data_IF_871020610878
#
_entry.id   IF_871020610878
#
_cell.length_a   1.000
_cell.length_b   1.000
_cell.length_c   1.000
_cell.angle_alpha   90.00
_cell.angle_beta   90.00
_cell.angle_gamma   90.00
#
_symmetry.space_group_name_H-M   'P 1'
#
loop_
_entity.id
_entity.type
_entity.pdbx_description
1 polymer ?
#
# COMPACT_ATOMS: atom_id res chain seq x y z
N UNK A 1 42.47 6.75 -15.92
CA UNK A 1 41.26 6.57 -16.43
C UNK A 1 40.29 5.73 -15.46
N UNK A 2 39.86 5.98 -14.63
CA UNK A 2 39.41 5.91 -13.45
C UNK A 2 37.62 5.20 -14.11
N UNK A 3 37.89 3.56 -14.43
CA UNK A 3 36.69 2.75 -14.48
C UNK A 3 34.99 2.77 -13.95
N UNK A 4 34.50 3.71 -14.03
CA UNK A 4 33.33 3.54 -12.62
C UNK A 4 32.51 2.27 -12.75
N UNK A 5 32.58 1.49 -12.67
CA UNK A 5 32.23 -0.16 -12.51
C UNK A 5 31.14 0.40 -11.94
N UNK A 6 30.04 0.18 -12.80
CA UNK A 6 28.45 0.12 -12.17
C UNK A 6 28.04 -1.31 -11.38
N UNK A 7 28.22 -1.16 -9.96
CA UNK A 7 27.64 -1.96 -9.07
C UNK A 7 26.77 -2.86 -9.73
N UNK A 8 26.78 -4.07 -9.86
CA UNK A 8 25.48 -4.85 -10.59
C UNK A 8 24.58 -5.08 -9.07
N UNK A 9 23.50 -5.32 -9.40
CA UNK A 9 22.21 -5.39 -8.05
C UNK A 9 22.88 -6.47 -7.68
N UNK A 10 22.37 -7.01 -6.39
CA UNK A 10 22.83 -7.91 -5.68
C UNK A 10 21.70 -9.28 -5.32
N UNK A 11 21.77 -9.88 -6.31
CA UNK A 11 20.18 -11.26 -6.07
C UNK A 11 20.46 -12.30 -5.34
N UNK A 12 21.18 -12.05 -4.41
CA UNK A 12 21.23 -13.52 -3.72
C UNK A 12 20.77 -13.27 -2.14
N UNK A 13 20.11 -12.33 -2.20
CA UNK A 13 18.80 -11.80 -0.97
C UNK A 13 18.00 -11.11 -1.41
N UNK A 14 16.74 -11.67 -1.84
CA UNK A 14 15.93 -10.29 -3.07
C UNK A 14 15.12 -9.93 -1.48
N UNK A 15 15.60 -10.12 -0.55
CA UNK A 15 14.71 -9.06 0.91
C UNK A 15 14.95 -8.15 1.18
N UNK A 16 16.41 -7.95 0.45
CA UNK A 16 17.46 -6.70 1.06
C UNK A 16 17.37 -5.93 -0.47
N UNK A 17 16.34 -6.33 -1.35
CA UNK A 17 16.55 -5.48 -2.49
C UNK A 17 15.67 -3.80 -2.40
N UNK A 18 16.39 -2.79 -2.63
CA UNK A 18 16.20 -1.66 -2.17
C UNK A 18 15.04 -0.70 -3.52
N UNK A 19 14.83 0.55 -3.23
CA UNK A 19 14.38 1.05 -4.42
C UNK A 19 15.56 1.33 -5.63
N UNK A 20 16.20 1.57 -5.04
CA UNK A 20 17.72 1.85 -5.77
C UNK A 20 18.16 1.02 -6.95
N UNK A 21 17.75 -0.24 -6.37
CA UNK A 21 18.07 -1.72 -7.18
C UNK A 21 16.65 -2.06 -7.95
N UNK A 22 15.87 -1.56 -7.87
CA UNK A 22 14.17 -1.64 -8.43
C UNK A 22 14.70 -0.53 -9.30
N UNK A 23 15.40 0.88 -9.43
CA UNK A 23 15.45 2.28 -10.32
C UNK A 23 16.62 1.50 -11.68
N UNK A 24 17.52 0.22 -10.86
CA UNK A 24 18.27 0.15 -11.90
C UNK A 24 17.91 -1.27 -12.70
N UNK A 25 17.15 -2.41 -12.01
CA UNK A 25 16.62 -3.47 -12.91
C UNK A 25 15.95 -3.17 -13.71
N UNK A 26 14.69 -1.72 -13.77
CA UNK A 26 13.43 -2.17 -14.45
C UNK A 26 14.56 -0.72 -15.78
N UNK A 27 15.79 -0.80 -15.89
CA UNK A 27 16.11 -0.35 -16.76
C UNK A 27 17.38 -0.98 -17.33
N UNK A 28 17.44 -2.31 -16.80
CA UNK A 28 18.85 -2.91 -17.44
C UNK A 28 17.69 -4.37 -17.57
N UNK A 29 16.94 -4.53 -17.16
CA UNK A 29 16.32 -6.50 -16.70
C UNK A 29 14.96 -6.03 -18.13
N UNK A 30 14.68 -7.20 -19.14
CA UNK A 30 13.36 -6.93 -19.42
C UNK A 30 11.99 -6.85 -18.75
N UNK A 31 11.10 -5.98 -19.82
CA UNK A 31 10.18 -6.10 -17.81
C UNK A 31 9.47 -7.27 -17.16
N UNK A 32 8.79 -8.17 -17.96
CA UNK A 32 8.26 -9.14 -17.75
C UNK A 32 9.57 -9.95 -16.51
N UNK A 33 10.46 -10.29 -17.10
CA UNK A 33 11.56 -10.80 -16.06
C UNK A 33 11.66 -9.94 -15.12
N UNK A 34 11.63 -8.46 -15.19
CA UNK A 34 11.74 -7.54 -14.05
C UNK A 34 10.68 -7.32 -13.26
N UNK A 35 9.57 -7.72 -13.75
CA UNK A 35 8.48 -8.14 -12.69
C UNK A 35 8.12 -9.48 -11.68
N UNK A 36 8.26 -10.29 -12.52
CA UNK A 36 8.36 -11.29 -11.80
C UNK A 36 9.90 -11.91 -10.41
N UNK A 37 10.71 -10.73 -11.02
CA UNK A 37 11.98 -11.03 -10.02
C UNK A 37 11.51 -9.94 -8.54
N UNK A 38 11.09 -8.85 -9.14
CA UNK A 38 10.27 -7.58 -8.00
C UNK A 38 9.41 -8.34 -7.18
N UNK A 39 8.19 -9.05 -7.91
CA UNK A 39 7.35 -9.59 -6.98
C UNK A 39 7.36 -10.63 -5.90
N UNK A 40 8.75 -11.62 -6.45
CA UNK A 40 9.28 -12.46 -5.63
C UNK A 40 9.85 -11.84 -4.51
N UNK A 41 10.99 -10.84 -4.44
CA UNK A 41 11.97 -9.76 -3.72
C UNK A 41 10.66 -9.34 -2.56
N UNK A 42 9.25 -8.75 -3.28
CA UNK A 42 8.16 -8.09 -2.22
C UNK A 42 7.64 -9.65 -1.29
N UNK A 43 7.43 -10.99 -2.50
CA UNK A 43 7.09 -12.07 -1.14
C UNK A 43 8.31 -12.62 -0.21
N UNK A 44 9.45 -12.31 -0.72
CA UNK A 44 10.68 -12.53 0.43
C UNK A 44 11.15 -11.18 1.51
N UNK A 45 10.15 -10.28 1.54
CA UNK A 45 9.92 -9.13 2.59
C UNK A 45 10.79 -7.57 1.97
N UNK A 46 10.74 -7.78 1.03
CA UNK A 46 11.48 -6.79 0.75
C UNK A 46 10.40 -5.68 0.50
N UNK A 47 10.88 -4.46 1.55
CA UNK A 47 9.87 -3.39 1.78
C UNK A 47 9.77 -2.48 0.63
N UNK A 48 10.79 -2.44 0.14
CA UNK A 48 11.04 -1.05 -1.22
C UNK A 48 10.10 -1.63 -2.18
N UNK A 49 10.06 -3.27 -2.39
CA UNK A 49 9.07 -3.76 -3.59
C UNK A 49 7.66 -3.83 -3.15
N UNK A 50 7.48 -4.22 -1.72
CA UNK A 50 6.02 -4.17 -1.35
C UNK A 50 5.37 -2.48 -1.37
N UNK A 51 5.91 -1.74 -1.02
CA UNK A 51 6.07 -0.48 -1.20
C UNK A 51 5.50 0.30 -2.91
N UNK A 52 6.28 -0.19 -3.55
CA UNK A 52 6.65 -0.18 -4.94
C UNK A 52 5.38 -0.88 -5.72
N UNK A 53 4.74 -1.79 -5.16
CA UNK A 53 3.26 -2.49 -6.11
C UNK A 53 2.11 -1.34 -5.51
N UNK A 54 2.54 -1.19 -3.93
CA UNK A 54 1.53 -0.88 -3.52
C UNK A 54 1.00 0.40 -4.10
N UNK A 55 2.30 1.68 -4.69
CA UNK A 55 2.26 2.95 -5.00
C UNK A 55 1.90 2.43 -6.41
N UNK A 56 2.48 1.65 -7.67
CA UNK A 56 2.11 1.81 -8.35
C UNK A 56 0.41 1.01 -8.23
N UNK A 57 -0.04 0.05 -7.50
CA UNK A 57 -1.90 0.06 -7.69
C UNK A 57 -2.48 1.50 -7.06
N UNK A 58 -2.05 2.20 -6.09
CA UNK A 58 -2.79 3.58 -6.47
C UNK A 58 -2.33 4.23 -7.57
N UNK A 59 -1.46 3.93 -8.17
CA UNK A 59 -1.55 5.07 -9.54
C UNK A 59 -2.27 4.70 -10.41
N UNK A 60 -2.71 3.64 -10.90
CA UNK A 60 -3.77 2.52 -11.53
C UNK A 60 -4.79 3.42 -10.93
N UNK A 61 -4.93 3.18 -9.67
CA UNK A 61 -6.40 3.16 -9.12
C UNK A 61 -6.78 4.60 -9.23
N UNK A 62 -6.42 5.88 -9.42
CA UNK A 62 -6.61 6.93 -10.04
C UNK A 62 -6.80 7.71 -11.22
N UNK A 63 -6.05 6.65 -12.34
CA UNK A 63 -6.00 6.63 -13.65
C UNK A 63 -6.77 5.83 -14.27
N UNK A 64 -8.19 4.95 -13.20
CA UNK A 64 -9.55 4.10 -13.99
C UNK A 64 -10.84 4.93 -13.03
N UNK A 65 -11.22 4.87 -13.61
CA UNK A 65 -13.24 4.42 -12.81
C UNK A 65 -12.92 2.95 -11.89
N UNK A 66 -13.82 2.69 -11.08
CA UNK A 66 -13.79 2.27 -9.85
C UNK A 66 -14.07 0.53 -11.00
N UNK A 67 -15.45 1.12 -11.98
CA UNK A 67 -15.94 -0.04 -12.75
C UNK A 67 -14.74 -0.22 -14.31
N UNK A 68 -13.95 0.01 -14.00
CA UNK A 68 -12.90 -0.41 -15.50
C UNK A 68 -11.48 -0.71 -14.51
N UNK A 69 -11.62 -0.82 -13.45
CA UNK A 69 -10.05 -1.51 -12.80
C UNK A 69 -9.51 -2.71 -13.64
N UNK A 70 -8.24 -3.01 -13.72
CA UNK A 70 -7.57 -4.41 -14.44
C UNK A 70 -8.12 -5.40 -13.61
N UNK A 71 -8.17 -6.27 -13.70
CA UNK A 71 -8.18 -7.80 -13.08
C UNK A 71 -7.56 -7.53 -11.31
N UNK A 72 -8.12 -8.14 -10.75
CA UNK A 72 -7.35 -7.92 -9.73
C UNK A 72 -6.43 -6.73 -8.80
N UNK A 73 -6.46 -5.95 -9.51
CA UNK A 73 -5.79 -4.58 -8.85
C UNK A 73 -6.37 -4.18 -7.75
N UNK A 74 -7.48 -3.95 -6.97
CA UNK A 74 -7.76 -4.03 -5.68
C UNK A 74 -7.23 -5.07 -4.50
N UNK A 75 -7.00 -6.15 -5.21
CA UNK A 75 -6.70 -7.26 -4.57
C UNK A 75 -5.31 -7.23 -3.95
N UNK A 76 -4.60 -6.64 -5.57
CA UNK A 76 -2.96 -6.62 -5.07
C UNK A 76 -2.74 -5.36 -4.37
N UNK A 77 -3.24 -4.31 -4.35
CA UNK A 77 -2.98 -3.71 -3.94
C UNK A 77 -3.35 -3.34 -2.13
N UNK A 78 -4.36 -4.23 -1.73
CA UNK A 78 -4.62 -4.55 -0.45
C UNK A 78 -2.98 -5.95 0.32
N UNK A 79 -2.85 -6.25 -0.95
CA UNK A 79 -2.26 -7.81 -0.92
C UNK A 79 -0.52 -6.64 0.01
N UNK A 80 -0.30 -6.09 -1.46
CA UNK A 80 1.33 -5.17 -1.44
C UNK A 80 1.11 -4.52 -0.28
N UNK A 81 -0.02 -3.43 -0.04
CA UNK A 81 0.08 -2.63 0.93
C UNK A 81 -0.02 -3.45 2.49
N UNK A 82 -0.62 -4.49 3.16
CA UNK A 82 -0.66 -5.03 3.94
C UNK A 82 0.86 -5.42 4.26
N UNK A 83 1.48 -6.28 3.25
CA UNK A 83 3.12 -6.34 3.84
C UNK A 83 3.57 -5.42 3.96
N UNK A 84 3.91 -4.77 3.31
CA UNK A 84 4.80 -3.17 3.81
C UNK A 84 3.90 -2.37 5.26
N UNK A 85 2.31 -2.17 5.34
CA UNK A 85 2.01 -2.45 7.06
C UNK A 85 2.26 -2.80 8.10
N UNK A 86 2.15 -4.06 7.77
CA UNK A 86 2.95 -5.35 8.94
C UNK A 86 4.35 -5.00 9.58
N UNK A 87 5.18 -4.94 8.25
CA UNK A 87 6.39 -4.02 8.38
C UNK A 87 6.94 -2.94 8.97
N UNK A 88 5.68 -2.01 9.73
CA UNK A 88 5.75 -0.64 10.53
C UNK A 88 5.82 0.07 9.18
N UNK A 89 5.08 0.32 8.02
CA UNK A 89 5.65 0.94 6.94
C UNK A 89 4.33 2.19 7.39
N UNK A 90 4.52 3.23 7.86
CA UNK A 90 3.25 4.31 7.86
C UNK A 90 2.84 4.87 6.91
N UNK A 91 3.15 4.99 5.57
CA UNK A 91 2.52 5.45 4.95
C UNK A 91 1.18 4.13 4.36
N UNK A 92 1.83 3.11 3.90
CA UNK A 92 1.12 1.85 3.75
C UNK A 92 -0.35 1.83 4.83
N UNK A 93 0.18 1.96 6.36
CA UNK A 93 -0.88 1.70 7.54
C UNK A 93 -1.94 2.82 7.09
N UNK A 94 -1.48 4.28 6.66
CA UNK A 94 -2.28 5.27 6.54
C UNK A 94 -3.38 4.80 5.18
N UNK A 95 -2.47 4.15 4.33
CA UNK A 95 -3.35 4.14 2.72
C UNK A 95 -4.21 2.61 2.99
N UNK A 96 -4.40 1.58 3.83
CA UNK A 96 -5.32 1.12 4.34
C UNK A 96 -6.03 1.62 5.18
N UNK A 97 -6.03 2.23 6.27
CA UNK A 97 -7.13 3.14 6.69
C UNK A 97 -7.97 3.72 5.71
N UNK A 98 -7.47 4.85 4.99
CA UNK A 98 -7.92 5.92 3.50
C UNK A 98 -8.70 4.31 3.01
N UNK A 99 -8.55 3.32 2.25
CA UNK A 99 -9.14 2.05 1.52
C UNK A 99 -10.29 1.48 2.16
N UNK A 100 -10.26 0.93 3.79
CA UNK A 100 -11.38 0.84 4.13
C UNK A 100 -12.27 1.80 4.27
N UNK A 101 -11.88 2.69 4.79
CA UNK A 101 -12.85 4.30 5.35
C UNK A 101 -13.52 4.13 3.07
N UNK A 102 -12.90 4.43 2.29
CA UNK A 102 -13.21 4.72 0.97
C UNK A 102 -14.33 3.59 0.67
N UNK A 103 -14.31 1.94 1.48
CA UNK A 103 -15.82 1.36 1.26
C UNK A 103 -16.80 1.21 2.03
N UNK A 104 -17.02 2.33 2.56
CA UNK A 104 -18.27 2.79 4.08
C UNK A 104 -19.02 3.85 2.39
N UNK A 105 -20.37 3.38 2.56
CA UNK A 105 -21.33 4.17 1.78
C UNK A 105 -22.21 4.16 2.99
N UNK A 106 -22.50 6.38 2.73
CA UNK A 106 -22.97 6.70 3.51
C UNK A 106 -24.18 7.56 2.92
N UNK A 107 -24.53 7.29 1.32
CA UNK A 107 -25.09 7.74 -0.18
C UNK A 107 -26.74 8.30 0.53
N UNK A 108 -27.08 6.94 1.28
CA UNK A 108 -28.40 7.37 1.84
C UNK A 108 -28.21 8.04 3.30
N UNK A 109 -27.03 8.01 3.94
CA UNK A 109 -27.13 8.67 5.14
C UNK A 109 -27.28 7.69 6.60
N UNK A 110 -27.25 6.59 5.80
CA UNK A 110 -27.21 5.51 6.82
C UNK A 110 -26.31 4.73 7.06
N UNK A 111 -25.91 3.92 8.19
CA UNK A 111 -24.29 3.35 8.52
C UNK A 111 -25.30 1.91 8.52
N UNK A 112 -24.64 0.55 7.39
CA UNK A 112 -24.96 -0.18 7.81
C UNK A 112 -23.77 -1.50 8.03
N UNK A 113 -24.14 -2.40 8.93
CA UNK A 113 -23.26 -3.16 9.36
C UNK A 113 -21.99 -3.45 8.88
N UNK A 114 -22.09 -4.18 7.60
CA UNK A 114 -20.84 -4.01 6.54
C UNK A 114 -20.00 -3.02 6.91
N UNK A 115 -20.52 -1.77 7.00
CA UNK A 115 -19.70 -0.73 7.06
C UNK A 115 -18.63 -0.34 8.21
N UNK A 116 -19.86 -1.00 9.19
CA UNK A 116 -19.02 -0.85 10.73
C UNK A 116 -17.63 -1.62 10.61
N UNK A 117 -17.30 -2.95 9.95
CA UNK A 117 -16.38 -3.87 10.04
C UNK A 117 -15.30 -2.70 9.35
N UNK A 118 -15.92 -2.33 7.97
CA UNK A 118 -14.64 -1.28 7.32
C UNK A 118 -14.22 -0.07 8.23
N UNK A 119 -15.17 0.17 8.86
CA UNK A 119 -14.41 1.84 9.84
C UNK A 119 -13.86 1.15 10.89
N UNK A 120 -14.09 -0.40 12.01
CA UNK A 120 -12.71 -0.64 12.75
C UNK A 120 -11.56 -1.19 12.04
N UNK A 121 -11.58 -1.66 10.39
CA UNK A 121 -10.54 -2.03 9.89
C UNK A 121 -9.29 -0.43 10.04
N UNK A 122 -10.46 0.26 8.88
CA UNK A 122 -10.14 2.20 8.76
C UNK A 122 -9.15 2.81 10.43
N UNK A 123 -10.09 2.30 11.58
CA UNK A 123 -9.29 2.78 12.83
C UNK A 123 -8.38 2.01 13.16
N UNK A 124 -8.23 1.01 12.70
CA UNK A 124 -7.18 -0.11 13.28
C UNK A 124 -6.23 0.29 12.58
N UNK A 125 -5.80 0.72 11.41
CA UNK A 125 -4.85 1.06 10.43
C UNK A 125 -4.33 2.58 10.71
N UNK A 126 -4.81 3.39 10.96
CA UNK A 126 -4.57 4.72 11.02
C UNK A 126 -4.29 5.21 12.64
N UNK A 127 -4.80 4.41 13.55
CA UNK A 127 -4.00 4.26 15.01
C UNK A 127 -2.52 3.47 14.97
N UNK A 128 -2.21 2.44 14.16
CA UNK A 128 -0.92 2.26 13.95
C UNK A 128 0.24 3.26 12.99
N UNK A 129 -0.49 3.59 12.08
CA UNK A 129 0.38 5.12 11.90
C UNK A 129 0.46 6.25 12.50
N UNK A 130 -0.34 7.12 13.17
CA UNK A 130 -0.46 7.84 14.20
C UNK A 130 0.45 7.57 15.57
N UNK A 131 0.30 6.08 15.62
CA UNK A 131 1.25 6.08 16.85
C UNK A 131 2.94 6.00 16.72
N UNK A 132 2.91 5.92 15.36
CA UNK A 132 4.25 5.92 14.90
C UNK A 132 4.70 8.01 14.49
N UNK A 133 3.12 9.18 14.31
CA UNK A 133 3.73 10.50 14.64
C UNK A 133 2.83 10.82 12.67
N UNK A 134 1.92 10.04 12.02
CA UNK A 134 1.49 10.24 11.02
C UNK A 134 -0.07 10.96 11.70
N UNK A 135 0.58 12.69 11.07
CA UNK A 135 -0.49 13.53 11.73
C UNK A 135 -1.69 13.21 10.98
N UNK A 136 -2.49 12.98 9.42
CA UNK A 136 -3.09 12.92 8.75
C UNK A 136 -4.07 11.92 9.45
N UNK A 137 -3.74 10.19 9.63
CA UNK A 137 -4.38 9.33 10.64
C UNK A 137 -4.94 10.37 11.88
N UNK A 138 -3.83 10.91 12.54
CA UNK A 138 -4.67 11.48 13.71
C UNK A 138 -5.57 12.40 13.84
N UNK A 139 -6.19 13.05 12.11
CA UNK A 139 -7.19 13.91 11.80
C UNK A 139 -8.46 13.14 11.39
N UNK A 140 -7.78 11.62 10.54
CA UNK A 140 -8.61 10.61 10.35
C UNK A 140 -9.47 9.89 11.51
N UNK A 141 -8.82 9.93 12.53
CA UNK A 141 -9.27 9.40 13.53
C UNK A 141 -10.19 10.17 14.56
N UNK A 142 -10.24 11.28 13.84
CA UNK A 142 -11.41 12.42 14.20
C UNK A 142 -12.59 12.28 13.85
N UNK A 143 -12.37 12.33 12.61
CA UNK A 143 -13.81 12.18 12.07
C UNK A 143 -14.23 10.71 12.03
N UNK A 144 -13.27 8.83 12.21
CA UNK A 144 -14.14 7.83 12.66
C UNK A 144 -15.03 7.99 13.45
N UNK A 145 -14.31 9.20 14.87
CA UNK A 145 -14.75 9.01 16.16
C UNK A 145 -16.51 9.89 15.54
N UNK A 146 -16.61 10.36 14.76
CA UNK A 146 -18.09 11.19 14.28
C UNK A 146 -18.97 9.86 13.63
N UNK A 147 -18.26 9.19 13.10
CA UNK A 147 -19.20 8.17 12.64
C UNK A 147 -19.49 7.10 13.29
N UNK A 148 -18.61 6.55 14.38
CA UNK A 148 -18.86 5.87 15.12
C UNK A 148 -20.41 5.86 15.83
N UNK A 149 -20.13 7.37 16.55
CA UNK A 149 -21.32 8.04 17.23
C UNK A 149 -22.90 8.02 16.53
N UNK A 150 -22.73 7.78 15.15
CA UNK A 150 -23.47 7.63 14.28
C UNK A 150 -24.55 6.24 14.85
N UNK A 151 -23.82 5.19 15.26
CA UNK A 151 -24.28 3.79 15.48
C UNK A 151 -24.74 3.38 16.18
N UNK A 152 -24.65 4.29 17.27
CA UNK A 152 -25.41 4.25 18.85
C UNK A 152 -26.59 5.08 18.96
#
# INVERSE_FOLDING_TARGET
>A
MFGIFKRKVDLSDLSKLTITDIKKLTKSTEPEECGKLLRKAAQEGSLDCQIFFSTACIAMMRDYDTANYPPNLEQDFITYTLMAAEQGDVGSQYNLGKHYIGKVDLSDGYLYEKDHENLKKSEFWYKKAAKQGDKNSVEAIKDLDSLFRMID
#
